data_IF_632874062280
#
_entry.id   IF_632874062280
#
_cell.length_a   1.000
_cell.length_b   1.000
_cell.length_c   1.000
_cell.angle_alpha   90.00
_cell.angle_beta   90.00
_cell.angle_gamma   90.00
#
_symmetry.space_group_name_H-M   'P 1'
#
loop_
_entity.id
_entity.type
_entity.pdbx_description
1 polymer ?
#
# COMPACT_ATOMS: atom_id res chain seq x y z
N UNK A 1 42.98 28.56 -0.79
CA UNK A 1 42.13 28.89 0.43
C UNK A 1 40.80 27.91 0.51
N UNK A 2 41.16 26.98 1.35
CA UNK A 2 39.98 26.15 1.71
C UNK A 2 39.05 26.86 2.41
N UNK A 3 37.72 27.02 1.79
CA UNK A 3 36.72 27.37 2.36
C UNK A 3 36.26 26.27 3.21
N UNK A 4 36.30 26.37 4.99
CA UNK A 4 35.73 25.57 5.43
C UNK A 4 34.01 25.41 5.49
N UNK A 5 33.60 24.33 4.94
CA UNK A 5 32.03 24.63 4.91
C UNK A 5 31.61 24.89 6.04
N UNK A 6 30.43 25.72 6.13
CA UNK A 6 29.35 26.31 7.57
C UNK A 6 28.58 24.70 7.99
N UNK A 7 28.64 24.38 9.33
CA UNK A 7 27.87 23.51 9.89
C UNK A 7 27.14 22.69 9.30
N UNK A 8 25.72 23.54 8.78
CA UNK A 8 24.37 23.44 8.25
C UNK A 8 24.80 22.75 6.56
N UNK A 9 25.40 23.10 6.59
CA UNK A 9 26.05 22.85 4.77
C UNK A 9 26.39 21.63 5.08
N UNK A 10 26.85 21.39 5.46
CA UNK A 10 27.47 19.71 5.70
C UNK A 10 26.93 18.79 6.30
N UNK A 11 25.84 19.08 6.97
CA UNK A 11 24.81 18.35 7.48
C UNK A 11 23.68 18.14 6.35
N UNK A 12 23.36 18.83 5.32
CA UNK A 12 22.94 18.91 4.46
C UNK A 12 23.59 17.94 3.44
N UNK A 13 24.38 18.13 3.52
CA UNK A 13 25.35 17.27 2.20
C UNK A 13 25.21 15.50 2.94
N UNK A 14 25.59 15.87 4.00
CA UNK A 14 25.25 14.04 4.33
C UNK A 14 24.51 14.03 4.44
N UNK A 15 22.74 14.34 4.77
CA UNK A 15 21.72 13.72 4.64
C UNK A 15 21.80 13.23 3.42
N UNK A 16 21.50 13.95 2.40
CA UNK A 16 21.51 14.04 0.79
C UNK A 16 22.23 12.56 0.35
N UNK A 17 23.48 11.97 1.26
CA UNK A 17 24.61 11.36 0.57
C UNK A 17 23.96 10.48 1.24
N UNK A 18 23.74 10.00 2.77
CA UNK A 18 22.70 8.89 3.07
C UNK A 18 21.28 8.57 2.15
N UNK A 19 20.64 9.85 2.18
CA UNK A 19 19.52 9.50 1.29
C UNK A 19 19.66 8.61 -0.44
N UNK A 20 20.79 9.18 -0.82
CA UNK A 20 21.35 8.64 -2.01
C UNK A 20 21.46 7.08 -1.56
N UNK A 21 22.73 6.78 -0.90
CA UNK A 21 22.66 5.66 -0.46
C UNK A 21 21.47 4.76 -0.15
N UNK A 22 20.60 5.18 0.94
CA UNK A 22 19.40 4.40 0.82
C UNK A 22 18.24 4.08 -0.35
N UNK A 23 18.47 4.87 -1.03
CA UNK A 23 17.60 4.29 -2.49
C UNK A 23 18.44 3.51 -3.10
N UNK A 24 19.85 3.42 -3.33
CA UNK A 24 20.20 2.51 -3.94
C UNK A 24 19.90 1.02 -2.92
N UNK A 25 19.80 1.18 -2.24
CA UNK A 25 19.82 -0.08 -1.37
C UNK A 25 18.33 -0.31 -1.95
N UNK A 26 17.47 0.36 -2.06
CA UNK A 26 15.86 0.29 -2.33
C UNK A 26 15.54 -0.63 -3.96
N UNK A 27 16.93 0.41 -4.84
CA UNK A 27 16.81 -0.40 -6.02
C UNK A 27 17.18 -1.66 -6.13
N UNK A 28 18.40 -2.09 -5.24
CA UNK A 28 19.00 -3.34 -5.08
C UNK A 28 18.38 -4.57 -4.56
N UNK A 29 17.16 -4.01 -3.52
CA UNK A 29 16.32 -4.91 -3.12
C UNK A 29 15.19 -4.93 -4.05
N UNK A 30 14.59 -4.24 -4.72
CA UNK A 30 13.99 -4.76 -6.15
C UNK A 30 14.19 -5.60 -7.24
N UNK A 31 15.61 -5.12 -7.36
CA UNK A 31 16.22 -6.17 -8.21
C UNK A 31 16.19 -7.40 -7.62
N UNK A 32 16.54 -7.68 -6.26
CA UNK A 32 17.02 -9.28 -5.89
C UNK A 32 15.35 -9.76 -5.17
N UNK A 33 14.30 -9.55 -4.92
CA UNK A 33 13.05 -9.58 -5.39
C UNK A 33 12.51 -9.57 -6.71
N UNK A 34 12.81 -9.03 -7.43
CA UNK A 34 11.90 -9.21 -8.86
C UNK A 34 13.03 -10.41 -9.86
N UNK A 35 14.08 -10.68 -9.49
CA UNK A 35 14.63 -11.69 -9.87
C UNK A 35 14.56 -13.14 -9.14
N UNK A 36 14.06 -12.98 -8.52
CA UNK A 36 14.12 -13.96 -6.94
C UNK A 36 15.01 -14.56 -6.66
N UNK A 37 15.81 -13.55 -5.80
CA UNK A 37 17.29 -13.75 -5.25
C UNK A 37 17.55 -14.38 -4.15
N UNK A 38 16.76 -13.45 -3.30
CA UNK A 38 16.49 -13.91 -1.69
C UNK A 38 15.78 -15.39 -2.12
N UNK A 39 15.29 -15.93 -2.64
CA UNK A 39 14.14 -17.31 -2.76
C UNK A 39 15.06 -18.07 -3.05
N UNK A 40 15.79 -17.85 -4.02
CA UNK A 40 17.27 -18.81 -4.13
C UNK A 40 17.92 -19.07 -3.39
N UNK A 41 18.64 -17.77 -2.45
CA UNK A 41 19.46 -17.82 -1.65
C UNK A 41 18.69 -18.88 -0.39
N UNK A 42 17.30 -18.55 -0.10
CA UNK A 42 16.85 -19.46 0.95
C UNK A 42 16.62 -20.70 0.86
N UNK A 43 16.61 -21.05 -0.23
CA UNK A 43 16.77 -22.84 -0.69
C UNK A 43 18.16 -23.18 -1.26
N UNK A 44 18.78 -22.48 -1.52
CA UNK A 44 20.32 -23.05 -1.79
C UNK A 44 21.39 -23.11 -0.28
N UNK A 45 20.85 -22.50 0.92
CA UNK A 45 21.56 -21.75 2.02
C UNK A 45 22.70 -20.59 1.24
N UNK A 46 23.90 -21.09 2.12
CA UNK A 46 25.29 -20.22 1.74
C UNK A 46 25.57 -20.76 0.20
N UNK A 47 25.60 -19.23 -0.55
CA UNK A 47 25.99 -19.64 -1.57
C UNK A 47 26.80 -18.66 -2.13
N UNK A 48 27.84 -19.41 -3.30
CA UNK A 48 28.85 -18.29 -4.26
C UNK A 48 27.83 -17.48 -4.90
N UNK A 49 28.47 -16.51 -5.89
CA UNK A 49 28.20 -15.90 -6.75
C UNK A 49 27.68 -16.97 -8.43
N UNK A 50 28.26 -17.68 -8.54
CA UNK A 50 28.03 -18.91 -9.25
C UNK A 50 27.17 -19.86 -9.07
N UNK A 51 27.21 -20.28 -7.78
CA UNK A 51 26.09 -21.13 -7.77
C UNK A 51 24.84 -20.18 -8.12
N UNK A 52 24.22 -19.24 -7.39
CA UNK A 52 23.26 -17.96 -7.00
C UNK A 52 22.66 -18.19 -8.34
N UNK A 53 24.04 -17.47 -9.67
CA UNK A 53 23.63 -17.20 -11.10
C UNK A 53 23.18 -18.25 -11.54
N UNK A 54 23.41 -20.06 -11.14
CA UNK A 54 23.25 -20.69 -12.26
C UNK A 54 21.73 -21.29 -11.18
N UNK A 55 21.18 -20.92 -10.47
CA UNK A 55 20.13 -21.01 -9.41
C UNK A 55 19.03 -19.64 -9.82
N UNK A 56 19.04 -18.65 -10.38
CA UNK A 56 18.50 -17.63 -10.78
C UNK A 56 18.40 -17.49 -12.14
N UNK A 57 19.23 -18.10 -12.75
CA UNK A 57 19.59 -18.28 -14.04
C UNK A 57 19.61 -16.66 -15.05
N UNK A 58 20.70 -15.64 -13.90
CA UNK A 58 21.36 -14.69 -14.29
C UNK A 58 22.91 -14.32 -14.67
N UNK A 59 23.70 -13.70 -15.37
CA UNK A 59 24.43 -13.56 -15.45
C UNK A 59 25.52 -13.41 -13.81
N UNK A 60 26.64 -14.45 -13.82
CA UNK A 60 27.39 -14.78 -12.44
C UNK A 60 28.61 -13.37 -11.98
N UNK A 61 28.51 -11.92 -12.65
CA UNK A 61 29.32 -10.69 -12.89
C UNK A 61 28.40 -10.31 -12.23
N UNK A 62 27.01 -10.02 -12.86
CA UNK A 62 25.38 -9.56 -11.80
C UNK A 62 25.50 -10.03 -10.37
N UNK A 63 25.23 -11.37 -10.67
CA UNK A 63 25.37 -12.16 -9.20
C UNK A 63 26.41 -11.55 -8.50
N UNK A 64 27.67 -11.95 -8.43
CA UNK A 64 28.79 -11.27 -7.60
C UNK A 64 28.28 -9.76 -7.07
N UNK A 65 27.95 -8.79 -7.80
CA UNK A 65 28.26 -7.28 -7.71
C UNK A 65 26.83 -7.25 -6.97
N UNK A 66 25.99 -7.81 -7.09
CA UNK A 66 24.36 -7.85 -6.23
C UNK A 66 24.60 -8.13 -4.88
N UNK A 67 25.18 -9.84 -4.85
CA UNK A 67 25.72 -10.27 -3.33
C UNK A 67 26.61 -9.58 -2.36
N UNK A 68 27.76 -8.44 -3.17
CA UNK A 68 28.69 -8.00 -2.49
C UNK A 68 28.03 -6.63 -2.09
N UNK A 69 26.91 -6.20 -2.94
CA UNK A 69 26.51 -4.92 -2.31
C UNK A 69 25.40 -5.34 -1.17
N UNK A 70 24.78 -6.15 -1.26
CA UNK A 70 23.94 -6.68 -0.43
C UNK A 70 24.23 -6.77 1.36
N UNK A 71 25.63 -7.98 0.57
CA UNK A 71 26.42 -7.99 2.32
C UNK A 71 27.10 -6.16 2.72
N UNK A 72 27.36 -5.40 1.76
CA UNK A 72 27.98 -4.63 2.43
C UNK A 72 26.68 -3.45 2.96
N UNK A 73 25.66 -3.61 2.80
CA UNK A 73 24.10 -3.33 3.17
C UNK A 73 23.90 -3.77 4.45
N UNK A 74 24.55 -5.17 4.75
CA UNK A 74 24.21 -5.86 5.95
C UNK A 74 22.69 -6.81 5.56
N UNK A 75 22.04 -6.30 4.37
CA UNK A 75 21.17 -7.45 4.16
C UNK A 75 20.84 -8.85 4.09
N UNK A 76 22.35 -9.33 3.52
CA UNK A 76 22.81 -10.43 3.38
C UNK A 76 24.37 -10.28 4.08
N UNK A 77 24.48 -12.03 4.59
CA UNK A 77 25.80 -12.23 5.57
C UNK A 77 26.49 -12.72 4.66
N UNK A 78 27.77 -13.01 4.82
CA UNK A 78 29.39 -13.40 3.96
C UNK A 78 29.67 -14.71 5.15
N UNK A 79 30.44 -15.78 5.45
CA UNK A 79 31.45 -16.97 5.79
C UNK A 79 32.53 -16.30 5.88
N UNK A 80 33.27 -16.15 4.61
CA UNK A 80 34.28 -16.06 4.15
C UNK A 80 34.75 -14.67 3.28
N UNK A 81 34.73 -13.63 4.24
CA UNK A 81 35.06 -12.70 3.15
C UNK A 81 36.14 -12.45 2.71
N UNK A 82 37.46 -13.24 3.32
CA UNK A 82 38.85 -12.65 3.39
C UNK A 82 38.67 -13.29 1.97
N UNK A 83 38.00 -14.55 1.50
CA UNK A 83 38.10 -15.69 0.50
C UNK A 83 38.25 -14.51 -1.30
N UNK A 84 38.90 -15.30 -1.71
CA UNK A 84 38.47 -14.71 -3.61
C UNK A 84 37.08 -14.59 -3.97
N UNK A 85 37.22 -13.77 -4.63
CA UNK A 85 35.78 -13.02 -5.28
C UNK A 85 34.31 -14.05 -5.16
N UNK A 86 35.07 -15.11 -6.06
CA UNK A 86 34.55 -16.19 -6.39
C UNK A 86 34.34 -17.28 -5.94
N UNK A 87 35.11 -17.06 -4.71
CA UNK A 87 34.76 -18.09 -3.21
C UNK A 87 34.04 -17.66 -1.82
N UNK A 88 33.53 -16.36 -2.14
CA UNK A 88 32.50 -15.78 -1.22
C UNK A 88 31.76 -16.61 -1.19
N UNK A 89 30.97 -16.83 0.14
CA UNK A 89 29.91 -17.48 0.17
C UNK A 89 29.15 -16.55 1.23
N UNK A 90 27.75 -16.39 0.98
CA UNK A 90 26.74 -15.25 0.71
C UNK A 90 25.33 -16.53 1.29
N UNK A 91 24.32 -15.61 2.62
CA UNK A 91 23.37 -16.18 3.00
C UNK A 91 22.57 -15.16 3.70
N UNK A 92 21.11 -15.34 3.54
CA UNK A 92 20.23 -14.53 4.46
C UNK A 92 20.82 -14.79 6.16
N UNK A 93 20.57 -14.08 6.48
CA UNK A 93 20.42 -13.98 7.58
C UNK A 93 19.10 -14.36 8.58
N UNK A 94 18.97 -15.52 9.96
CA UNK A 94 17.90 -15.42 10.25
C UNK A 94 16.93 -14.42 10.31
N UNK A 95 15.46 -14.44 9.95
CA UNK A 95 14.66 -13.75 10.34
C UNK A 95 14.53 -12.68 8.91
N UNK A 96 15.38 -12.95 8.06
CA UNK A 96 15.66 -11.24 6.61
C UNK A 96 14.49 -12.40 5.73
N UNK A 97 14.21 -13.87 5.76
CA UNK A 97 13.14 -14.58 4.88
C UNK A 97 12.11 -13.40 5.13
N UNK A 98 11.35 -13.43 6.26
CA UNK A 98 10.33 -13.37 6.62
C UNK A 98 9.84 -11.30 6.04
N UNK A 99 11.18 -10.85 6.14
CA UNK A 99 10.79 -9.16 5.23
C UNK A 99 11.24 -9.21 4.60
N UNK A 100 12.10 -10.16 3.25
CA UNK A 100 11.97 -10.14 2.07
C UNK A 100 11.13 -11.37 1.20
N UNK A 101 10.54 -12.53 1.68
CA UNK A 101 10.50 -13.12 0.94
C UNK A 101 9.04 -13.52 0.73
N UNK A 102 8.63 -13.45 2.60
CA UNK A 102 7.35 -14.06 3.34
C UNK A 102 6.22 -13.21 3.10
N UNK A 103 5.53 -13.16 2.02
CA UNK A 103 4.26 -12.13 1.30
C UNK A 103 3.32 -11.87 2.18
N UNK A 104 2.91 -12.66 2.82
CA UNK A 104 1.79 -12.79 3.91
C UNK A 104 1.83 -12.68 5.31
N UNK A 105 3.77 -12.52 5.46
CA UNK A 105 3.64 -11.53 6.85
C UNK A 105 3.66 -10.36 6.77
N UNK A 106 2.51 -9.93 8.31
CA UNK A 106 3.12 -8.02 8.27
C UNK A 106 4.14 -7.73 8.53
N UNK A 107 5.77 -8.36 8.49
CA UNK A 107 6.65 -8.12 8.73
C UNK A 107 7.49 -7.71 7.23
N UNK A 108 6.52 -8.25 5.89
CA UNK A 108 6.85 -8.30 4.70
C UNK A 108 6.97 -6.62 4.02
N UNK A 109 8.49 -6.35 4.07
CA UNK A 109 8.74 -4.92 3.38
C UNK A 109 9.50 -5.20 1.80
N UNK A 110 9.89 -6.25 1.09
CA UNK A 110 10.39 -5.87 0.16
C UNK A 110 9.36 -5.17 -1.51
N UNK A 111 7.95 -5.07 -0.63
CA UNK A 111 6.88 -3.94 -1.71
C UNK A 111 7.29 -2.70 -1.54
N UNK A 112 8.00 -1.96 -0.28
CA UNK A 112 8.61 -0.77 -0.68
C UNK A 112 9.63 -0.41 -1.26
N UNK A 113 10.54 -1.47 -1.89
CA UNK A 113 10.95 -1.58 -2.94
C UNK A 113 10.44 -1.15 -4.14
N UNK A 114 9.43 -2.11 -4.06
CA UNK A 114 8.77 -1.94 -5.48
C UNK A 114 7.92 -0.78 -5.67
N UNK A 115 7.32 0.00 -4.93
CA UNK A 115 6.30 1.40 -4.59
C UNK A 115 7.75 2.30 -5.04
N UNK A 116 8.68 2.15 -4.43
CA UNK A 116 10.10 3.15 -5.01
C UNK A 116 10.07 3.34 -6.30
N UNK A 117 9.92 1.95 -6.65
CA UNK A 117 10.55 2.33 -8.43
C UNK A 117 9.10 2.93 -9.10
N UNK A 118 8.50 2.27 -8.51
CA UNK A 118 6.75 2.47 -8.95
C UNK A 118 6.36 3.55 -9.24
N UNK A 119 6.81 4.60 -7.85
CA UNK A 119 6.71 6.07 -8.21
C UNK A 119 7.69 7.12 -8.80
N UNK A 120 8.84 5.92 -8.85
CA UNK A 120 10.03 7.05 -9.79
C UNK A 120 10.34 6.67 -11.39
N UNK A 121 9.07 5.78 -12.01
CA UNK A 121 9.35 5.39 -12.96
C UNK A 121 8.78 6.58 -14.19
N UNK A 122 7.30 7.38 -13.57
CA UNK A 122 6.84 8.51 -14.41
C UNK A 122 7.02 9.71 -13.88
N UNK A 123 8.41 10.19 -13.48
CA UNK A 123 8.92 10.98 -13.12
C UNK A 123 8.71 12.50 -14.07
N UNK A 124 9.35 12.47 -15.13
CA UNK A 124 8.92 13.49 -16.49
C UNK A 124 7.39 13.78 -15.98
N UNK A 125 6.32 12.80 -16.27
CA UNK A 125 4.86 13.15 -15.93
C UNK A 125 4.73 13.70 -14.40
N UNK A 126 5.12 13.37 -13.10
CA UNK A 126 5.06 13.90 -12.15
C UNK A 126 5.47 15.69 -12.01
N UNK A 127 7.21 15.86 -13.08
CA UNK A 127 7.00 17.22 -13.41
C UNK A 127 6.28 17.86 -13.86
N UNK A 128 5.45 17.47 -14.99
CA UNK A 128 4.68 18.15 -15.84
C UNK A 128 3.76 18.32 -14.99
N UNK A 129 3.25 17.37 -14.22
CA UNK A 129 2.12 17.33 -13.00
C UNK A 129 1.83 19.05 -12.01
N UNK A 130 3.39 18.96 -11.94
CA UNK A 130 3.85 19.67 -10.52
C UNK A 130 3.72 21.46 -11.54
N UNK A 131 4.21 21.64 -12.88
CA UNK A 131 3.87 23.02 -13.60
C UNK A 131 2.46 23.32 -14.51
N UNK A 132 1.91 22.10 -14.61
CA UNK A 132 0.10 22.38 -15.19
C UNK A 132 -0.75 22.54 -14.22
N UNK A 133 -0.63 21.11 -13.20
CA UNK A 133 -1.54 21.21 -12.41
C UNK A 133 -2.64 20.37 -12.44
N UNK A 134 -2.43 19.56 -13.70
CA UNK A 134 -2.96 18.17 -13.97
C UNK A 134 -2.93 17.22 -13.51
N UNK A 135 -3.41 16.23 -13.17
CA UNK A 135 -2.92 15.07 -12.82
C UNK A 135 -2.59 13.74 -13.24
N UNK A 136 -1.85 12.84 -12.82
CA UNK A 136 -1.78 11.71 -13.16
C UNK A 136 -2.79 10.47 -12.64
N UNK A 137 -3.56 9.83 -13.79
CA UNK A 137 -4.05 8.59 -13.43
C UNK A 137 -3.02 7.34 -12.83
N UNK A 138 -4.12 6.56 -12.18
CA UNK A 138 -3.16 5.50 -11.22
C UNK A 138 -2.39 4.23 -12.12
N UNK A 139 -2.84 4.10 -13.34
CA UNK A 139 -2.88 3.30 -13.91
C UNK A 139 -1.01 3.80 -15.17
N UNK A 140 -1.06 5.23 -15.10
CA UNK A 140 -0.26 6.02 -14.84
C UNK A 140 1.41 5.46 -14.59
N UNK A 141 1.24 5.10 -13.62
CA UNK A 141 2.33 3.99 -12.53
C UNK A 141 2.67 2.88 -13.25
N UNK A 142 1.82 1.91 -13.71
CA UNK A 142 1.97 0.51 -14.53
C UNK A 142 2.12 0.02 -13.54
N UNK A 143 2.08 -1.35 -13.99
CA UNK A 143 1.58 -2.41 -13.19
C UNK A 143 2.44 -2.72 -11.57
N UNK A 144 3.64 -2.36 -11.48
CA UNK A 144 4.71 -1.91 -10.34
C UNK A 144 3.76 -1.46 -9.48
N UNK A 145 3.06 -0.79 -9.74
CA UNK A 145 2.18 0.55 -8.54
C UNK A 145 1.39 -0.89 -7.92
N UNK A 146 0.15 -1.18 -9.14
CA UNK A 146 -0.85 -1.84 -8.72
C UNK A 146 -0.05 -3.45 -7.80
N UNK A 147 1.18 -3.89 -7.99
CA UNK A 147 1.31 -5.01 -7.42
C UNK A 147 2.17 -4.52 -6.16
N UNK A 148 3.00 -3.50 -5.96
CA UNK A 148 3.29 -3.71 -4.70
C UNK A 148 2.36 -2.71 -3.72
N UNK A 149 1.42 -2.10 -3.96
CA UNK A 149 -0.16 -2.01 -3.13
C UNK A 149 -0.38 -3.18 -3.10
N UNK A 150 -1.08 -4.20 -3.62
CA UNK A 150 -1.71 -5.32 -3.03
C UNK A 150 -0.60 -6.18 -2.49
N UNK A 151 0.68 -6.14 -2.33
CA UNK A 151 1.59 -7.09 -1.78
C UNK A 151 1.79 -6.11 -0.46
N UNK A 152 1.62 -4.92 -0.40
CA UNK A 152 2.01 -3.93 1.12
C UNK A 152 0.30 -4.04 1.55
N UNK A 153 -0.92 -4.29 1.56
CA UNK A 153 -1.64 -4.46 2.12
C UNK A 153 -2.56 -5.53 2.60
N UNK A 154 -2.03 -6.52 1.52
CA UNK A 154 -2.61 -7.92 1.47
C UNK A 154 -2.60 -8.54 3.07
N UNK A 155 -1.11 -8.71 3.41
CA UNK A 155 -1.27 -9.12 5.00
C UNK A 155 -1.63 -8.69 6.18
N UNK A 156 -2.78 -7.45 5.74
CA UNK A 156 -3.01 -6.79 6.79
C UNK A 156 -4.30 -7.40 7.16
N UNK A 157 -5.00 -7.67 5.79
CA UNK A 157 -6.13 -7.70 5.66
C UNK A 157 -6.33 -9.37 5.64
N UNK A 158 -5.62 -9.78 5.39
CA UNK A 158 -5.88 -11.32 5.70
C UNK A 158 -5.38 -11.83 6.72
N UNK A 159 -4.65 -10.91 7.96
CA UNK A 159 -4.70 -11.20 9.27
C UNK A 159 -5.13 -10.39 10.75
N UNK A 160 -5.60 -9.14 9.62
CA UNK A 160 -6.16 -8.00 10.59
C UNK A 160 -7.52 -7.58 10.67
N UNK A 161 -8.22 -7.58 9.44
CA UNK A 161 -9.33 -6.74 8.91
C UNK A 161 -10.27 -7.67 9.85
N UNK A 162 -10.83 -9.17 9.59
CA UNK A 162 -11.73 -10.05 9.92
C UNK A 162 -11.24 -10.41 11.73
N UNK A 163 -10.15 -10.15 12.08
CA UNK A 163 -9.99 -10.72 13.68
C UNK A 163 -9.40 -9.57 14.27
N UNK A 164 -9.58 -8.76 14.00
CA UNK A 164 -9.43 -7.22 15.03
C UNK A 164 -9.79 -5.89 14.33
N UNK A 165 -10.00 -5.53 13.20
CA UNK A 165 -10.64 -4.13 13.28
C UNK A 165 -11.99 -3.78 12.91
N UNK A 166 -12.71 -5.31 12.16
CA UNK A 166 -14.20 -5.06 12.40
C UNK A 166 -14.78 -5.73 13.31
N UNK A 167 -13.87 -6.46 14.46
CA UNK A 167 -14.52 -7.18 15.29
C UNK A 167 -14.70 -5.71 16.34
N UNK A 168 -13.67 -4.64 16.00
CA UNK A 168 -13.39 -3.48 17.37
C UNK A 168 -14.47 -2.75 17.21
N UNK A 169 -15.33 -2.58 16.34
CA UNK A 169 -17.16 -1.94 16.48
C UNK A 169 -17.76 -3.26 16.41
N UNK A 170 -18.73 -3.17 17.93
CA UNK A 170 -19.55 -4.29 18.33
C UNK A 170 -20.57 -5.00 17.30
N UNK A 171 -21.36 -3.30 17.30
CA UNK A 171 -22.23 -3.35 16.12
C UNK A 171 -22.73 -3.89 15.18
N UNK A 172 -21.25 -3.65 14.41
CA UNK A 172 -20.63 -3.95 13.15
C UNK A 172 -20.40 -5.63 13.17
N UNK A 173 -19.72 -5.97 13.88
CA UNK A 173 -19.24 -7.24 13.97
C UNK A 173 -20.29 -8.33 14.44
N UNK A 174 -21.42 -8.20 15.09
CA UNK A 174 -22.27 -8.73 15.46
C UNK A 174 -23.50 -8.25 14.14
N UNK A 175 -23.51 -7.47 13.44
CA UNK A 175 -24.64 -6.96 11.89
C UNK A 175 -23.79 -8.40 10.76
N UNK A 176 -23.00 -8.17 10.75
CA UNK A 176 -21.91 -8.99 9.67
C UNK A 176 -22.00 -10.61 10.12
N UNK A 177 -22.10 -11.14 11.57
CA UNK A 177 -22.92 -12.00 11.68
C UNK A 177 -23.98 -13.15 12.25
N UNK A 178 -24.86 -11.43 11.87
CA UNK A 178 -26.40 -11.63 12.21
C UNK A 178 -27.34 -12.37 10.94
N UNK A 179 -28.25 -13.01 11.01
CA UNK A 179 -29.65 -12.85 9.65
C UNK A 179 -30.40 -11.97 10.06
N UNK A 180 -31.13 -11.23 8.43
CA UNK A 180 -30.67 -11.73 7.16
C UNK A 180 -29.07 -11.39 6.89
N UNK A 181 -28.54 -12.19 6.29
CA UNK A 181 -27.25 -12.07 5.67
C UNK A 181 -26.51 -10.72 5.27
N UNK A 182 -25.71 -10.10 6.07
CA UNK A 182 -25.40 -8.44 5.23
C UNK A 182 -24.60 -8.61 4.18
N UNK A 183 -24.83 -7.19 3.62
CA UNK A 183 -23.91 -7.02 2.46
C UNK A 183 -23.07 -5.55 2.17
N UNK A 184 -22.17 -5.90 2.03
CA UNK A 184 -20.75 -4.95 1.86
C UNK A 184 -20.30 -4.66 0.77
N UNK A 185 -20.10 -3.47 0.81
CA UNK A 185 -19.38 -2.81 -0.31
C UNK A 185 -18.44 -2.57 -0.23
N UNK A 186 -17.15 -2.59 -0.75
CA UNK A 186 -15.61 -2.16 -0.48
C UNK A 186 -15.30 -1.33 -1.67
N UNK A 187 -15.26 -0.19 -1.17
CA UNK A 187 -15.05 0.55 -2.31
C UNK A 187 -13.22 1.26 -2.64
N UNK A 188 -12.73 1.18 -3.47
CA UNK A 188 -11.87 1.27 -3.77
C UNK A 188 -11.34 -0.02 -3.71
N UNK A 189 -11.65 -1.00 -4.06
CA UNK A 189 -11.41 -2.66 -3.55
C UNK A 189 -9.59 -2.88 -4.02
N UNK A 190 -9.27 -2.38 -5.23
CA UNK A 190 -7.84 -2.56 -5.90
C UNK A 190 -8.27 -3.95 -6.25
N UNK A 191 -6.90 -4.62 -5.74
CA UNK A 191 -6.70 -6.12 -6.43
C UNK A 191 -7.88 -7.15 -5.31
N UNK A 192 -8.74 -6.65 -4.48
CA UNK A 192 -9.95 -7.42 -3.46
C UNK A 192 -9.46 -8.33 -2.80
N UNK A 193 -8.03 -7.87 -2.34
CA UNK A 193 -7.76 -8.70 -0.97
C UNK A 193 -8.73 -8.37 -0.10
N UNK A 194 -8.90 -7.05 0.44
CA UNK A 194 -10.32 -6.67 2.07
C UNK A 194 -11.55 -6.93 1.66
N UNK A 195 -11.64 -7.12 -0.15
CA UNK A 195 -13.00 -7.72 0.03
C UNK A 195 -13.54 -9.44 -0.05
N UNK A 196 -12.25 -10.06 -0.43
CA UNK A 196 -12.10 -11.94 0.06
C UNK A 196 -11.94 -11.75 1.55
N UNK A 197 -10.99 -11.16 1.99
CA UNK A 197 -10.78 -11.21 4.00
C UNK A 197 -12.19 -11.03 4.47
N UNK A 198 -13.16 -9.99 4.31
CA UNK A 198 -14.40 -10.01 4.53
C UNK A 198 -15.21 -11.03 4.77
N UNK A 199 -15.25 -11.45 3.38
CA UNK A 199 -16.20 -12.93 2.93
C UNK A 199 -15.69 -13.85 3.34
N UNK A 200 -14.24 -14.25 3.99
CA UNK A 200 -13.68 -15.02 4.77
C UNK A 200 -13.78 -15.72 6.19
N UNK A 201 -14.17 -13.85 6.52
CA UNK A 201 -14.26 -13.58 8.42
C UNK A 201 -15.39 -13.97 8.70
N UNK A 202 -16.72 -13.38 7.71
CA UNK A 202 -18.23 -13.83 8.14
C UNK A 202 -18.70 -14.62 7.06
N UNK A 203 -18.98 -15.67 7.30
CA UNK A 203 -19.51 -16.84 6.55
C UNK A 203 -20.74 -16.61 5.59
N UNK A 204 -21.67 -15.39 6.10
CA UNK A 204 -22.65 -15.04 5.27
C UNK A 204 -22.70 -13.97 4.44
N UNK A 205 -21.68 -13.28 4.50
CA UNK A 205 -21.63 -12.18 3.86
C UNK A 205 -21.59 -12.27 2.36
N UNK A 206 -22.19 -11.48 1.91
CA UNK A 206 -21.82 -10.75 0.47
C UNK A 206 -21.08 -9.38 0.04
N UNK A 207 -20.30 -10.04 -0.68
CA UNK A 207 -19.46 -8.47 -0.95
C UNK A 207 -19.61 -7.86 -2.69
N UNK A 208 -19.57 -6.75 -2.63
CA UNK A 208 -19.60 -6.19 -3.58
C UNK A 208 -18.46 -4.95 -3.76
N UNK A 209 -16.82 -5.49 -4.37
CA UNK A 209 -15.73 -4.81 -4.80
C UNK A 209 -16.12 -3.65 -5.91
N UNK A 210 -15.92 -2.24 -5.70
CA UNK A 210 -16.30 -0.93 -6.57
C UNK A 210 -14.47 -0.88 -7.11
N UNK A 211 -14.11 -0.67 -7.64
CA UNK A 211 -13.09 -0.08 -8.25
C UNK A 211 -12.70 0.73 -9.57
N UNK A 212 -11.87 1.64 -9.79
CA UNK A 212 -12.32 2.73 -10.84
C UNK A 212 -11.21 1.88 -12.37
N UNK A 213 -9.71 1.24 -11.77
CA UNK A 213 -8.48 0.66 -12.36
C UNK A 213 -9.05 -0.82 -12.53
N UNK A 214 -9.43 -0.79 -14.49
CA UNK A 214 -9.54 -2.14 -14.86
C UNK A 214 -8.44 -3.20 -14.25
N UNK A 215 -7.50 -2.94 -14.72
CA UNK A 215 -6.20 -3.56 -14.55
C UNK A 215 -6.39 -4.30 -12.84
N UNK A 216 -6.59 -3.26 -11.70
CA UNK A 216 -6.80 -4.22 -10.71
C UNK A 216 -8.48 -5.01 -10.28
N UNK A 217 -9.36 -4.82 -11.14
CA UNK A 217 -10.65 -5.39 -11.12
C UNK A 217 -9.88 -6.70 -12.11
N UNK A 218 -9.46 -6.68 -12.99
CA UNK A 218 -8.76 -7.94 -13.51
C UNK A 218 -7.91 -8.86 -12.43
N UNK A 219 -7.22 -7.85 -11.70
CA UNK A 219 -6.16 -8.78 -10.64
C UNK A 219 -7.43 -9.35 -9.37
N UNK A 220 -7.82 -8.74 -8.94
CA UNK A 220 -9.01 -8.91 -8.14
C UNK A 220 -9.76 -10.14 -9.25
N UNK A 221 -10.47 -10.65 -9.97
CA UNK A 221 -11.19 -11.32 -10.12
C UNK A 221 -10.11 -12.82 -10.54
N UNK A 222 -8.94 -12.02 -10.83
CA UNK A 222 -7.65 -13.48 -10.58
C UNK A 222 -7.22 -14.27 -9.20
N UNK A 223 -7.74 -12.60 -8.23
CA UNK A 223 -7.25 -13.63 -6.65
C UNK A 223 -8.58 -14.50 -6.34
N UNK A 224 -9.49 -13.69 -6.52
CA UNK A 224 -10.87 -14.50 -6.39
C UNK A 224 -11.30 -16.09 -7.06
N UNK A 225 -10.93 -16.12 -7.82
CA UNK A 225 -11.10 -17.43 -8.79
C UNK A 225 -10.17 -18.48 -8.31
N UNK A 226 -11.34 -19.74 -7.41
CA UNK A 226 -11.06 -20.64 -7.14
C UNK A 226 -10.92 -20.70 -5.42
N UNK A 227 -11.11 -19.28 -4.88
CA UNK A 227 -11.61 -19.27 -3.87
C UNK A 227 -12.20 -19.92 -2.94
N UNK A 228 -12.11 -19.77 -1.37
CA UNK A 228 -13.22 -20.48 -1.08
C UNK A 228 -14.43 -19.32 -0.56
N UNK A 229 -14.77 -18.73 -0.98
CA UNK A 229 -15.59 -17.16 -1.10
C UNK A 229 -16.02 -16.78 -2.34
N UNK A 230 -15.58 -17.48 -3.74
CA UNK A 230 -16.14 -16.98 -4.77
C UNK A 230 -17.54 -16.59 -5.34
N UNK A 231 -18.27 -17.31 -5.16
CA UNK A 231 -19.47 -17.34 -4.86
C UNK A 231 -20.22 -16.16 -4.44
N UNK A 232 -19.92 -15.73 -3.02
CA UNK A 232 -19.86 -14.30 -2.22
C UNK A 232 -19.55 -13.47 -2.64
N UNK A 233 -18.81 -12.95 -3.62
CA UNK A 233 -17.76 -11.90 -3.52
C UNK A 233 -17.56 -11.42 -5.47
N UNK A 234 -18.07 -10.40 -6.08
CA UNK A 234 -18.44 -9.91 -7.20
C UNK A 234 -17.39 -8.77 -7.06
N UNK A 235 -16.76 -8.40 -8.37
CA UNK A 235 -15.77 -7.00 -8.94
C UNK A 235 -16.71 -6.12 -9.67
N UNK A 236 -16.29 -5.34 -9.97
CA UNK A 236 -16.84 -4.02 -10.75
C UNK A 236 -16.06 -3.01 -11.24
N UNK A 237 -15.63 -2.75 -12.11
CA UNK A 237 -15.27 -1.30 -12.84
C UNK A 237 -16.04 -0.84 -12.94
N UNK A 238 -15.83 0.35 -11.96
CA UNK A 238 -17.03 1.65 -11.73
C UNK A 238 -16.20 3.15 -10.94
N UNK A 239 -16.55 4.17 -11.29
CA UNK A 239 -15.91 5.23 -10.78
C UNK A 239 -17.66 5.09 -9.30
N UNK A 240 -16.97 5.03 -8.53
CA UNK A 240 -17.45 5.28 -6.91
C UNK A 240 -18.51 6.45 -6.83
N UNK A 241 -18.25 7.80 -7.24
CA UNK A 241 -18.90 8.97 -7.82
C UNK A 241 -20.23 8.82 -8.15
N UNK A 242 -20.04 7.86 -9.42
CA UNK A 242 -20.88 7.71 -9.79
C UNK A 242 -21.90 6.41 -10.12
N UNK A 243 -21.59 5.44 -9.22
CA UNK A 243 -22.40 4.31 -9.11
C UNK A 243 -24.08 4.00 -8.85
N UNK A 244 -24.51 3.81 -8.84
CA UNK A 244 -26.04 4.17 -8.70
C UNK A 244 -26.23 2.06 -8.25
N UNK A 245 -26.52 1.22 -6.81
CA UNK A 245 -26.52 0.30 -6.54
C UNK A 245 -27.99 0.50 -6.54
N UNK A 246 -29.12 0.21 -6.94
CA UNK A 246 -30.35 -0.82 -6.52
C UNK A 246 -30.54 -1.47 -4.75
N UNK A 247 -29.28 -1.99 -4.70
CA UNK A 247 -29.05 -2.93 -3.12
C UNK A 247 -28.69 -1.52 -2.42
N UNK A 248 -29.17 -2.08 -1.27
CA UNK A 248 -28.47 -1.18 0.10
C UNK A 248 -27.70 -2.75 0.74
N UNK A 249 -26.37 -1.40 1.59
CA UNK A 249 -25.40 -2.17 2.29
C UNK A 249 -25.35 -1.88 3.71
N UNK A 250 -25.09 -2.55 4.60
CA UNK A 250 -24.92 -2.69 5.77
C UNK A 250 -23.90 -2.01 6.20
N UNK A 251 -22.55 -2.43 5.18
CA UNK A 251 -21.20 -1.72 5.39
C UNK A 251 -21.09 -1.59 3.83
N UNK A 252 -20.41 0.03 4.05
CA UNK A 252 -18.95 -0.24 3.24
C UNK A 252 -18.26 0.47 3.33
N UNK A 253 -17.18 -0.25 2.86
CA UNK A 253 -15.17 -0.17 3.67
C UNK A 253 -14.45 0.72 2.60
N UNK A 254 -13.60 1.77 2.82
CA UNK A 254 -12.69 2.20 1.97
C UNK A 254 -11.13 2.02 2.39
N UNK A 255 -10.28 1.61 1.83
CA UNK A 255 -8.85 1.25 2.48
C UNK A 255 -7.55 1.69 1.34
N UNK A 256 -7.26 2.82 2.50
CA UNK A 256 -6.02 3.71 2.11
C UNK A 256 -6.41 4.27 0.54
N UNK A 257 -7.27 4.67 0.39
CA UNK A 257 -7.81 5.34 -1.03
C UNK A 257 -8.68 6.88 -1.02
N UNK A 258 -9.03 7.19 0.54
CA UNK A 258 -9.98 8.39 0.47
C UNK A 258 -9.37 9.56 -0.33
N UNK A 259 -8.34 9.72 0.23
CA UNK A 259 -7.21 10.83 0.76
C UNK A 259 -6.56 10.58 -0.92
N UNK A 260 -6.44 10.02 -2.23
CA UNK A 260 -6.26 10.13 -3.73
C UNK A 260 -7.32 10.24 -4.39
N UNK A 261 -8.68 10.24 -3.61
CA UNK A 261 -10.06 10.44 -4.65
C UNK A 261 -9.51 11.68 -5.24
N UNK A 262 -10.01 12.22 -6.43
CA UNK A 262 -10.30 13.63 -6.81
C UNK A 262 -11.87 13.90 -6.66
N UNK A 263 -12.73 13.28 -6.10
CA UNK A 263 -13.65 13.91 -6.07
C UNK A 263 -14.08 13.06 -4.55
N UNK A 264 -13.68 13.14 -3.23
CA UNK A 264 -13.97 12.33 -1.62
C UNK A 264 -15.59 12.58 -1.84
N UNK A 265 -15.73 13.88 -1.48
CA UNK A 265 -17.25 14.14 -0.75
C UNK A 265 -18.21 13.45 -1.90
N UNK A 266 -18.09 13.52 -3.21
CA UNK A 266 -19.07 12.98 -4.17
C UNK A 266 -19.31 11.47 -4.20
N UNK A 267 -18.24 11.07 -3.56
CA UNK A 267 -17.86 9.45 -3.39
C UNK A 267 -18.48 9.09 -1.78
N UNK A 268 -18.12 9.79 -1.08
CA UNK A 268 -19.03 9.76 0.35
C UNK A 268 -20.53 9.82 0.31
N UNK A 269 -20.80 11.05 -0.95
CA UNK A 269 -22.60 11.12 -1.21
C UNK A 269 -22.96 9.96 -1.46
N UNK A 270 -22.85 9.01 -2.83
CA UNK A 270 -23.09 8.34 -2.99
C UNK A 270 -22.86 7.30 -2.17
N UNK A 271 -21.95 7.28 -1.16
CA UNK A 271 -22.20 5.96 -0.73
C UNK A 271 -23.17 6.08 0.36
N UNK A 272 -23.18 6.71 1.10
CA UNK A 272 -23.88 7.70 1.77
C UNK A 272 -25.61 7.04 0.70
N UNK A 273 -26.16 7.15 0.03
CA UNK A 273 -27.31 6.63 -0.53
C UNK A 273 -27.21 5.77 -0.83
N UNK A 274 -25.66 4.59 -0.83
CA UNK A 274 -26.10 3.16 -0.79
C UNK A 274 -26.09 2.36 0.37
N UNK A 275 -26.54 3.24 1.31
CA UNK A 275 -26.04 2.36 2.67
C UNK A 275 -27.67 1.85 3.15
N UNK A 276 -28.10 1.21 4.16
CA UNK A 276 -29.16 0.67 4.78
C UNK A 276 -29.51 1.93 5.69
N UNK A 277 -30.44 1.83 6.70
CA UNK A 277 -31.00 2.56 7.70
C UNK A 277 -30.02 2.52 8.56
N UNK A 278 -29.50 1.54 9.53
CA UNK A 278 -28.29 1.09 10.29
C UNK A 278 -27.08 0.85 9.29
N UNK A 279 -26.84 1.44 8.27
CA UNK A 279 -25.88 0.88 7.46
C UNK A 279 -24.71 1.77 8.00
N UNK A 280 -23.50 1.82 8.02
CA UNK A 280 -22.35 1.99 8.25
C UNK A 280 -21.38 2.36 6.93
N UNK A 281 -20.21 3.25 7.36
CA UNK A 281 -18.97 3.60 6.79
C UNK A 281 -18.19 2.88 7.44
N UNK A 282 -16.93 2.30 7.09
CA UNK A 282 -15.63 1.83 8.01
C UNK A 282 -14.26 2.15 6.92
N UNK A 283 -13.84 2.97 7.08
CA UNK A 283 -12.67 4.05 6.42
C UNK A 283 -11.13 3.61 7.23
N UNK A 284 -10.05 3.02 6.43
CA UNK A 284 -9.20 3.35 6.77
C UNK A 284 -7.79 3.93 6.20
N UNK A 285 -7.40 4.66 6.80
CA UNK A 285 -6.32 5.60 5.69
C UNK A 285 -4.93 6.01 6.84
N UNK A 286 -4.22 6.64 5.76
CA UNK A 286 -2.82 6.77 6.62
C UNK A 286 -2.67 7.34 8.01
N UNK A 287 -2.12 6.89 9.03
CA UNK A 287 -2.20 8.04 9.94
C UNK A 287 -1.11 8.74 10.14
N UNK A 288 -2.02 9.95 10.09
CA UNK A 288 -1.25 11.05 10.29
C UNK A 288 -1.30 11.92 11.49
N UNK A 289 -0.14 13.18 11.22
CA UNK A 289 -0.09 13.63 12.75
C UNK A 289 -1.55 14.43 12.78
N UNK A 290 -2.28 14.96 13.75
CA UNK A 290 -2.93 16.06 13.73
C UNK A 290 -2.88 17.35 13.14
N UNK A 291 -1.76 18.22 12.81
CA UNK A 291 -1.51 19.04 12.44
C UNK A 291 -0.17 18.99 12.00
N UNK A 292 0.36 20.05 10.58
CA UNK A 292 1.31 20.01 10.47
C UNK A 292 2.59 20.49 11.36
N UNK A 293 3.96 19.56 10.96
CA UNK A 293 5.05 19.80 12.12
C UNK A 293 5.84 19.65 11.18
N UNK A 294 7.09 20.69 11.32
CA UNK A 294 8.40 20.68 10.97
C UNK A 294 9.58 20.87 12.05
N UNK A 295 10.51 19.52 11.81
CA UNK A 295 10.41 18.00 10.89
C UNK A 295 9.25 17.79 11.27
N UNK A 296 9.04 17.11 10.41
CA UNK A 296 7.88 15.63 10.62
C UNK A 296 8.56 14.41 11.18
N UNK A 297 7.99 13.67 11.96
CA UNK A 297 8.07 12.16 12.27
C UNK A 297 8.27 11.56 11.09
N UNK A 298 9.01 10.39 11.12
CA UNK A 298 9.31 9.54 9.71
C UNK A 298 8.75 9.36 9.15
N UNK A 299 7.49 8.47 9.50
CA UNK A 299 6.23 8.43 8.64
C UNK A 299 5.77 9.30 8.02
N UNK A 300 5.45 10.59 8.85
CA UNK A 300 5.03 10.94 8.29
C UNK A 300 5.54 11.93 6.84
N UNK A 301 6.70 11.48 7.11
CA UNK A 301 8.22 12.13 5.77
C UNK A 301 7.57 11.15 5.14
N UNK A 302 7.21 9.89 5.48
CA UNK A 302 7.36 8.54 4.34
C UNK A 302 6.20 9.32 3.13
N UNK A 303 4.81 9.50 4.30
CA UNK A 303 3.76 10.01 3.66
C UNK A 303 3.56 11.17 2.54
N UNK A 304 4.68 12.48 2.98
CA UNK A 304 4.59 13.14 2.32
C UNK A 304 5.65 12.64 0.83
N UNK A 305 5.96 11.95 1.05
CA UNK A 305 7.01 11.48 0.11
C UNK A 305 6.40 10.76 -1.28
N UNK A 306 5.33 9.63 -0.80
CA UNK A 306 4.41 8.90 -1.19
C UNK A 306 3.26 10.13 -2.02
N UNK A 307 2.59 11.35 -0.93
CA UNK A 307 2.09 12.47 -1.61
C UNK A 307 2.35 12.71 -2.74
N UNK A 308 3.63 13.41 -3.15
CA UNK A 308 4.29 14.08 -4.01
C UNK A 308 4.36 13.43 -4.76
N UNK A 309 4.73 12.03 -4.72
CA UNK A 309 4.83 11.45 -6.42
C UNK A 309 3.74 10.94 -6.47
N UNK A 310 2.86 10.55 -6.23
CA UNK A 310 1.83 9.17 -6.12
C UNK A 310 0.47 9.94 -6.14
N UNK A 311 -0.03 10.10 -4.69
CA UNK A 311 -1.52 10.40 -4.23
C UNK A 311 -1.55 11.51 -4.46
N UNK A 312 -0.75 12.81 -4.21
CA UNK A 312 -1.36 14.12 -5.13
C UNK A 312 -1.55 14.24 -6.41
N UNK A 313 -0.67 13.79 -7.34
CA UNK A 313 -1.44 13.68 -8.64
C UNK A 313 -2.43 12.89 -9.01
N UNK A 314 -2.93 11.70 -8.39
CA UNK A 314 -4.06 11.08 -8.52
C UNK A 314 -5.23 11.44 -8.09
N UNK A 315 -5.30 12.74 -6.66
CA UNK A 315 -5.93 13.21 -6.36
C UNK A 315 -6.15 14.72 -7.19
N UNK A 316 -5.81 14.82 -8.23
CA UNK A 316 -5.84 16.05 -8.96
C UNK A 316 -6.25 15.63 -10.50
N UNK A 317 -6.48 14.52 -10.38
CA UNK A 317 -7.49 14.09 -11.88
C UNK A 317 -8.40 14.66 -12.06
N UNK A 318 -8.81 15.13 -13.32
CA UNK A 318 -10.79 15.81 -13.51
C UNK A 318 -10.78 17.14 -13.14
N UNK A 319 -11.96 17.52 -13.59
CA UNK A 319 -12.20 18.98 -13.45
C UNK A 319 -12.34 19.35 -11.40
N UNK A 320 -11.88 20.32 -11.14
CA UNK A 320 -11.97 20.48 -9.46
C UNK A 320 -11.79 19.60 -8.74
N UNK A 321 -10.67 18.77 -8.64
CA UNK A 321 -10.36 17.96 -7.95
C UNK A 321 -10.16 18.19 -6.69
N UNK A 322 -10.27 17.77 -5.24
CA UNK A 322 -10.12 17.65 -4.24
C UNK A 322 -8.10 18.34 -3.87
N UNK A 323 -7.40 16.94 -4.24
CA UNK A 323 -6.20 17.43 -4.22
C UNK A 323 -5.49 17.66 -2.91
N UNK A 324 -5.72 16.33 -2.01
CA UNK A 324 -5.93 15.82 -0.42
C UNK A 324 -4.99 15.83 -0.55
N UNK A 325 -4.00 13.99 -1.39
CA UNK A 325 -2.80 13.87 -1.04
C UNK A 325 -2.84 12.96 0.21
N UNK A 326 -1.58 12.35 0.37
CA UNK A 326 -1.80 10.95 1.52
C UNK A 326 -1.56 11.73 2.51
N UNK A 327 -1.33 12.53 3.01
CA UNK A 327 -1.08 13.32 4.26
C UNK A 327 -2.49 13.66 4.26
N UNK A 328 -3.68 13.38 4.60
CA UNK A 328 -4.89 13.49 4.70
C UNK A 328 -5.66 13.66 6.49
N UNK A 329 -5.26 14.51 7.07
CA UNK A 329 -5.78 14.77 8.31
C UNK A 329 -7.20 13.92 8.69
N UNK A 330 -7.37 13.74 10.48
CA UNK A 330 -8.49 13.63 10.68
C UNK A 330 -9.55 14.46 10.49
N UNK A 331 -9.31 16.07 10.56
CA UNK A 331 -10.75 16.91 10.60
C UNK A 331 -10.61 16.87 9.00
N UNK A 332 -9.73 16.65 8.20
CA UNK A 332 -10.25 16.76 6.21
C UNK A 332 -10.93 15.69 6.07
N UNK A 333 -11.04 14.27 7.13
CA UNK A 333 -12.35 13.52 6.63
C UNK A 333 -13.38 13.50 7.10
N UNK A 334 -13.40 14.57 8.81
CA UNK A 334 -14.63 14.86 9.01
C UNK A 334 -15.46 15.78 8.49
N UNK A 335 -14.59 17.03 7.90
CA UNK A 335 -14.99 17.93 6.72
C UNK A 335 -15.66 17.07 5.54
N UNK A 336 -15.28 16.68 4.83
CA UNK A 336 -15.95 15.74 3.76
C UNK A 336 -16.74 14.65 4.12
N UNK A 337 -16.87 13.67 5.38
CA UNK A 337 -17.64 12.64 5.57
C UNK A 337 -19.08 14.29 6.04
N UNK A 338 -19.11 15.16 6.97
CA UNK A 338 -19.80 16.09 7.22
C UNK A 338 -20.70 17.03 5.77
N UNK A 339 -19.78 17.46 5.38
CA UNK A 339 -19.96 17.93 3.82
C UNK A 339 -20.76 16.85 2.73
N UNK A 340 -20.67 15.51 2.88
CA UNK A 340 -21.76 14.76 2.21
C UNK A 340 -22.69 14.27 2.85
N UNK A 341 -22.81 14.75 4.18
CA UNK A 341 -24.16 14.59 4.76
C UNK A 341 -24.35 13.66 5.93
N UNK A 342 -23.42 12.84 6.72
CA UNK A 342 -23.23 12.02 7.31
C UNK A 342 -23.42 12.97 8.39
N UNK A 343 -24.44 12.16 9.96
CA UNK A 343 -24.47 12.85 11.03
C UNK A 343 -23.25 12.91 12.18
N UNK A 344 -22.79 11.41 11.92
CA UNK A 344 -21.42 11.62 13.24
C UNK A 344 -20.34 10.69 12.59
N UNK A 345 -19.51 11.19 12.65
CA UNK A 345 -17.57 10.92 12.40
C UNK A 345 -17.06 10.54 13.94
N UNK A 346 -16.52 9.86 13.90
CA UNK A 346 -15.80 8.95 14.94
C UNK A 346 -14.17 8.46 14.33
N UNK A 347 -13.22 8.71 15.50
CA UNK A 347 -11.73 7.94 14.70
C UNK A 347 -12.11 6.84 15.87
N UNK A 348 -11.92 6.03 15.40
CA UNK A 348 -12.02 4.50 15.95
C UNK A 348 -10.46 3.87 17.11
N UNK A 349 -10.58 3.63 18.07
CA UNK A 349 -9.29 3.16 19.07
C UNK A 349 -8.78 2.08 18.48
N UNK A 350 -8.54 1.78 17.07
CA UNK A 350 -7.89 1.00 16.68
C UNK A 350 -6.03 0.88 16.49
N UNK A 351 -5.32 0.23 17.55
CA UNK A 351 -4.30 0.54 17.25
C UNK A 351 -3.52 -0.38 16.02
N UNK A 352 -3.03 0.68 15.34
CA UNK A 352 -2.18 0.40 14.03
C UNK A 352 -1.36 1.45 14.22
N UNK A 353 -0.03 1.66 13.43
CA UNK A 353 1.12 2.00 13.38
C UNK A 353 0.85 2.81 12.11
N UNK A 354 0.39 2.46 10.84
CA UNK A 354 0.31 2.84 9.92
C UNK A 354 -0.86 3.59 9.27
N UNK A 355 -2.16 2.75 9.97
CA UNK A 355 -3.34 3.45 9.68
C UNK A 355 -4.22 4.16 10.80
N UNK A 356 -4.64 4.93 10.55
CA UNK A 356 -5.74 5.41 11.17
C UNK A 356 -7.60 5.36 10.76
N UNK A 357 -8.25 4.46 11.48
CA UNK A 357 -10.04 3.98 11.64
C UNK A 357 -10.58 5.22 11.62
N UNK A 358 -11.78 5.18 11.05
CA UNK A 358 -13.14 6.21 11.09
C UNK A 358 -14.29 5.59 10.62
N UNK A 359 -15.19 5.74 11.51
CA UNK A 359 -16.39 5.49 11.84
C UNK A 359 -17.36 6.38 11.32
N UNK A 360 -18.17 6.13 10.23
CA UNK A 360 -19.71 7.36 9.62
C UNK A 360 -20.65 6.25 9.63
N UNK A 361 -21.53 7.44 10.41
CA UNK A 361 -22.75 7.19 10.11
C UNK A 361 -23.65 8.10 10.02
N UNK A 362 -25.06 7.60 9.47
CA UNK A 362 -26.30 8.44 8.82
C UNK A 362 -27.04 9.50 10.04
#
# INVERSE_FOLDING_TARGET
>A
MSVSPSAPCDALVERLFQAAIATFDLFSVYLGDRLGLYRALADCGSSTAGELAKAAGINPRYAREWLEQQAATGILAVENQEAEPDRRRFFLPPGHEEVLIEETSLNFAASLAQSAIACARPIDAVLDAFRSGEGLTFDGYGPDAQQSQERSTRPMFERLLGSEWLPSVPELHERLGSDPPARVADVACGSGWSSISIARAYAKVSVEGIDLDQPSIDQAQRNLTGSDVEDRVRFHCRDAADVAFSERFDLVTIFEALHDMPRPVDVLRTIRGMLTETGLVFVGDERTEDSFTAPAPDRERLYYGFSIMTCLPSGMVGPNPAGTGTVMRADTVRHYATEAGFACFDVLPIANDSWRFYLLTQ
#
